data_IF_831209515560
#
_entry.id   IF_831209515560
#
_cell.length_a   1.000
_cell.length_b   1.000
_cell.length_c   1.000
_cell.angle_alpha   90.00
_cell.angle_beta   90.00
_cell.angle_gamma   90.00
#
_symmetry.space_group_name_H-M   'P 1'
#
loop_
_entity.id
_entity.type
_entity.pdbx_description
1 polymer ?
#
# COMPACT_ATOMS: atom_id res chain seq x y z
N UNK A 1 1.61 23.14 -0.40
CA UNK A 1 2.49 22.79 -1.17
C UNK A 1 3.02 22.09 -0.02
N UNK A 2 4.41 21.34 -0.19
CA UNK A 2 4.68 20.65 0.92
C UNK A 2 6.50 20.68 0.24
N UNK A 3 7.36 20.48 1.76
CA UNK A 3 8.85 20.21 1.17
C UNK A 3 9.16 18.98 0.26
N UNK A 4 8.14 18.10 0.03
CA UNK A 4 8.59 17.11 -0.68
C UNK A 4 9.17 17.12 -1.70
N UNK A 5 9.78 18.07 -2.54
CA UNK A 5 10.38 17.97 -4.13
C UNK A 5 12.03 18.29 -3.72
N UNK A 6 11.72 18.98 -2.15
CA UNK A 6 13.08 19.39 -2.01
C UNK A 6 13.67 18.81 -1.27
N UNK A 7 13.34 17.80 -0.62
CA UNK A 7 13.58 16.68 0.37
C UNK A 7 13.86 15.18 -0.92
N UNK A 8 13.03 15.48 -1.51
CA UNK A 8 13.54 14.38 -2.94
C UNK A 8 14.65 14.75 -3.97
N UNK A 9 15.17 16.03 -4.05
CA UNK A 9 15.98 16.47 -4.60
C UNK A 9 17.25 16.80 -3.80
N UNK A 10 17.69 17.25 -2.39
CA UNK A 10 18.41 17.17 -1.96
C UNK A 10 18.80 15.85 -0.88
N UNK A 11 17.65 14.88 -1.07
CA UNK A 11 18.26 14.17 0.21
C UNK A 11 17.88 14.71 1.62
N UNK A 12 17.09 13.79 2.49
CA UNK A 12 16.49 13.93 4.07
C UNK A 12 15.33 13.66 4.90
N UNK A 13 15.09 14.13 5.21
CA UNK A 13 14.14 13.18 6.15
C UNK A 13 12.83 14.78 6.39
N UNK A 14 11.78 13.98 5.84
CA UNK A 14 10.71 14.91 5.30
C UNK A 14 9.59 14.13 6.83
N UNK A 15 9.62 15.35 7.43
CA UNK A 15 8.22 15.21 8.60
C UNK A 15 6.98 15.84 9.31
N UNK A 16 6.14 15.89 10.03
CA UNK A 16 4.87 16.83 9.74
C UNK A 16 4.19 17.22 8.94
N UNK A 17 3.97 16.01 8.05
CA UNK A 17 2.56 16.02 7.09
C UNK A 17 3.65 17.05 6.16
N UNK A 18 4.88 16.66 5.58
CA UNK A 18 5.48 17.64 4.42
C UNK A 18 5.88 18.93 4.65
N UNK A 19 5.53 19.87 6.23
CA UNK A 19 5.97 20.96 6.15
C UNK A 19 7.10 21.26 7.26
N UNK A 20 7.55 20.23 7.62
CA UNK A 20 9.22 19.91 8.14
C UNK A 20 10.35 19.62 7.30
N UNK A 21 11.66 19.56 7.26
CA UNK A 21 12.40 18.76 6.81
C UNK A 21 13.90 19.13 7.11
N UNK A 22 14.77 17.84 7.40
CA UNK A 22 15.68 18.28 7.73
C UNK A 22 16.66 17.07 6.21
N UNK A 23 17.46 18.25 5.72
CA UNK A 23 17.88 18.43 4.16
C UNK A 23 19.68 18.52 4.88
N UNK A 24 20.50 17.93 3.97
CA UNK A 24 21.87 18.41 4.33
C UNK A 24 22.46 19.85 3.66
N UNK A 25 23.46 20.44 4.47
CA UNK A 25 23.70 21.63 3.76
C UNK A 25 24.33 21.72 2.33
N UNK A 26 24.28 22.49 1.56
CA UNK A 26 24.99 22.55 0.18
C UNK A 26 26.25 22.44 0.70
N UNK A 27 27.17 21.73 -0.47
CA UNK A 27 28.47 20.60 -0.37
C UNK A 27 28.79 20.00 0.59
N UNK A 28 27.75 19.08 1.61
CA UNK A 28 27.48 17.98 2.67
C UNK A 28 27.05 16.92 1.57
N UNK A 29 27.54 15.77 2.19
CA UNK A 29 26.74 14.34 1.99
C UNK A 29 25.59 14.05 2.40
N UNK A 30 24.87 13.35 1.14
CA UNK A 30 23.15 12.88 1.26
C UNK A 30 22.42 12.80 2.68
N UNK A 31 23.34 12.37 3.75
CA UNK A 31 23.62 11.93 5.13
C UNK A 31 23.39 12.93 6.01
N UNK A 32 24.05 13.92 5.43
CA UNK A 32 24.12 15.53 6.26
C UNK A 32 22.26 15.66 7.03
N UNK A 33 22.38 16.47 8.20
CA UNK A 33 20.83 17.11 8.68
C UNK A 33 20.88 18.46 9.18
N UNK A 34 22.08 18.45 8.61
CA UNK A 34 22.16 19.93 9.33
C UNK A 34 21.42 21.15 9.50
N UNK A 35 20.98 21.35 7.97
CA UNK A 35 19.87 22.05 7.61
C UNK A 35 18.32 21.82 8.38
N UNK A 36 17.38 22.32 8.86
CA UNK A 36 16.39 22.71 8.78
C UNK A 36 15.50 23.11 8.22
N UNK A 37 14.26 22.99 7.86
CA UNK A 37 13.15 23.74 6.72
C UNK A 37 12.15 23.44 7.38
N UNK A 38 11.21 24.71 7.81
CA UNK A 38 10.19 24.87 7.91
C UNK A 38 9.59 25.77 7.11
N UNK A 39 8.09 24.60 6.65
CA UNK A 39 7.34 25.65 5.39
C UNK A 39 5.76 25.93 6.56
N UNK A 40 5.79 27.59 6.47
CA UNK A 40 4.64 28.24 7.07
C UNK A 40 4.38 29.51 6.33
N UNK A 41 2.73 29.00 5.82
CA UNK A 41 2.20 30.37 4.84
C UNK A 41 2.78 30.22 3.95
N UNK A 42 2.98 29.19 3.20
CA UNK A 42 3.70 28.95 1.90
C UNK A 42 5.23 29.68 1.76
N UNK A 43 6.08 30.27 3.04
CA UNK A 43 7.25 30.59 2.76
C UNK A 43 7.99 29.76 3.69
N UNK A 44 9.46 29.02 3.02
CA UNK A 44 10.40 28.51 3.72
C UNK A 44 11.15 29.19 4.69
N UNK A 45 11.37 28.91 5.98
CA UNK A 45 12.02 29.22 6.89
C UNK A 45 13.34 28.29 6.43
N UNK A 46 14.34 28.97 7.29
CA UNK A 46 15.37 27.97 7.15
C UNK A 46 16.59 28.52 8.01
N UNK A 47 17.28 26.81 9.12
CA UNK A 47 17.48 26.82 10.02
C UNK A 47 18.77 26.08 10.11
N UNK A 48 20.23 26.88 9.86
CA UNK A 48 21.24 25.94 10.02
C UNK A 48 21.67 25.79 11.23
N UNK A 49 22.31 24.29 11.17
CA UNK A 49 23.13 24.12 12.57
C UNK A 49 24.86 23.66 12.49
N UNK A 50 25.48 24.21 13.46
CA UNK A 50 27.01 24.10 13.32
C UNK A 50 27.83 24.20 12.29
N UNK A 51 26.79 25.94 12.09
CA UNK A 51 27.69 26.58 10.84
C UNK A 51 27.24 26.58 10.00
N UNK A 52 25.93 25.91 9.10
CA UNK A 52 25.61 25.82 7.98
C UNK A 52 25.15 27.50 7.55
N UNK A 53 25.28 28.37 6.69
CA UNK A 53 24.90 29.49 6.10
C UNK A 53 23.25 29.27 6.08
N UNK A 54 22.38 29.56 6.22
CA UNK A 54 21.14 29.93 5.69
C UNK A 54 21.19 30.45 4.69
N UNK A 55 21.83 31.52 4.28
CA UNK A 55 21.57 32.33 3.09
C UNK A 55 22.01 31.30 2.03
N UNK A 56 23.57 30.43 1.86
CA UNK A 56 23.59 29.83 1.34
C UNK A 56 22.94 28.60 0.82
N UNK A 57 22.00 28.48 2.03
CA UNK A 57 21.09 27.01 1.36
C UNK A 57 19.13 27.56 0.57
N UNK A 58 19.15 28.89 1.11
CA UNK A 58 18.02 29.99 0.60
C UNK A 58 18.76 30.11 -1.01
N UNK A 59 19.55 30.62 -1.22
CA UNK A 59 20.47 30.96 -2.90
C UNK A 59 20.45 29.43 -3.62
N UNK A 60 21.02 28.52 -2.89
CA UNK A 60 20.36 27.12 -3.53
C UNK A 60 19.42 26.68 -3.64
N UNK A 61 18.49 26.90 -2.94
CA UNK A 61 17.15 26.33 -3.57
C UNK A 61 16.64 27.35 -3.97
N UNK A 62 16.39 28.76 -3.94
CA UNK A 62 16.63 29.96 -5.15
C UNK A 62 16.66 29.33 -6.28
N UNK A 63 18.22 29.11 -6.79
CA UNK A 63 18.63 29.31 -8.22
C UNK A 63 18.10 27.87 -9.00
N UNK A 64 18.19 26.74 -7.69
CA UNK A 64 17.10 25.71 -7.77
C UNK A 64 15.60 25.94 -8.05
N UNK A 65 14.97 26.80 -8.27
CA UNK A 65 13.67 27.20 -8.93
C UNK A 65 13.06 26.66 -7.85
N UNK A 66 13.14 25.85 -6.04
CA UNK A 66 12.39 25.61 -5.62
C UNK A 66 11.67 26.47 -4.86
N UNK A 67 12.06 27.91 -4.32
CA UNK A 67 11.56 29.28 -4.02
C UNK A 67 11.99 30.31 -4.72
N UNK A 68 10.92 31.25 -4.58
CA UNK A 68 11.18 32.44 -5.31
C UNK A 68 12.23 33.51 -4.73
N UNK A 69 12.33 34.73 -4.86
CA UNK A 69 13.04 35.50 -4.42
C UNK A 69 12.23 36.00 -3.00
N UNK A 70 11.10 36.01 -2.85
CA UNK A 70 10.29 36.36 -1.61
C UNK A 70 10.61 35.02 -0.65
N UNK A 71 11.11 33.79 -0.48
CA UNK A 71 11.49 32.48 -0.16
C UNK A 71 9.69 32.07 0.05
N UNK A 72 9.29 31.90 -1.17
CA UNK A 72 7.92 31.48 -1.16
C UNK A 72 7.77 29.84 -2.26
N UNK A 73 7.41 28.76 -1.72
CA UNK A 73 7.64 27.73 -2.28
C UNK A 73 6.98 28.08 -4.02
N UNK A 74 7.49 27.64 -5.04
CA UNK A 74 7.04 27.63 -6.69
C UNK A 74 6.50 26.40 -7.11
N UNK A 75 6.79 25.58 -6.36
CA UNK A 75 6.45 23.94 -6.74
C UNK A 75 7.40 23.73 -7.80
N UNK A 76 8.11 24.58 -8.00
CA UNK A 76 9.15 24.18 -9.07
C UNK A 76 9.95 23.32 -8.65
N UNK A 77 11.76 23.48 -9.71
CA UNK A 77 12.59 22.76 -9.63
C UNK A 77 13.04 21.47 -9.96
N UNK A 78 14.10 21.04 -10.65
CA UNK A 78 14.56 19.81 -10.87
C UNK A 78 14.29 18.52 -10.01
N UNK A 79 13.48 17.58 -10.74
CA UNK A 79 13.37 16.30 -9.64
C UNK A 79 14.71 15.99 -8.88
N UNK A 80 14.80 15.46 -8.13
CA UNK A 80 15.76 14.66 -7.75
C UNK A 80 16.77 13.81 -8.27
N UNK A 81 17.64 13.42 -8.42
CA UNK A 81 17.81 11.99 -8.94
C UNK A 81 17.19 10.81 -8.38
N UNK A 82 16.63 9.84 -9.83
CA UNK A 82 16.14 8.63 -9.33
C UNK A 82 16.70 8.01 -8.88
N UNK A 83 15.76 7.94 -7.69
CA UNK A 83 16.35 6.54 -5.95
C UNK A 83 16.34 5.46 -7.12
N UNK A 84 17.78 4.39 -7.09
CA UNK A 84 17.53 3.60 -7.98
C UNK A 84 16.89 2.52 -7.59
N UNK A 85 15.86 2.28 -8.36
CA UNK A 85 14.93 0.80 -7.75
C UNK A 85 15.59 -0.01 -8.38
N UNK A 86 15.56 -1.05 -7.22
CA UNK A 86 16.58 -2.18 -7.43
C UNK A 86 15.85 -3.01 -8.47
N UNK A 87 16.91 -3.60 -9.41
CA UNK A 87 16.46 -4.55 -10.51
C UNK A 87 15.60 -4.95 -10.45
N UNK A 88 14.18 -4.70 -11.56
CA UNK A 88 13.29 -6.08 -11.66
C UNK A 88 13.49 -7.69 -11.71
N UNK A 89 15.03 -8.15 -11.85
CA UNK A 89 15.06 -9.84 -11.08
C UNK A 89 15.39 -9.55 -9.61
N UNK A 90 15.79 -9.07 -9.23
CA UNK A 90 16.12 -8.64 -7.95
C UNK A 90 14.69 -8.91 -7.10
N UNK A 91 14.30 -7.67 -7.51
CA UNK A 91 12.94 -7.16 -6.85
C UNK A 91 11.94 -8.73 -6.95
N UNK A 92 11.90 -9.35 -8.17
CA UNK A 92 10.65 -10.75 -8.14
C UNK A 92 11.40 -11.82 -7.52
N UNK A 93 12.88 -11.87 -7.54
CA UNK A 93 13.28 -13.18 -6.37
C UNK A 93 13.15 -12.14 -5.16
N UNK A 94 13.79 -11.27 -4.47
CA UNK A 94 13.51 -10.91 -3.16
C UNK A 94 11.58 -11.91 -2.64
N UNK A 95 10.66 -11.11 -3.42
CA UNK A 95 9.35 -11.36 -3.78
C UNK A 95 9.26 -13.00 -3.15
N UNK A 96 9.77 -14.02 -4.09
CA UNK A 96 9.56 -14.80 -4.10
C UNK A 96 10.30 -15.20 -2.60
N UNK A 97 11.70 -14.94 -2.55
CA UNK A 97 12.25 -15.36 -1.06
C UNK A 97 11.16 -15.50 0.09
N UNK A 98 10.49 -14.27 0.26
CA UNK A 98 9.39 -13.53 1.28
C UNK A 98 8.47 -14.18 1.06
N UNK A 99 7.85 -14.70 -0.29
CA UNK A 99 7.04 -16.08 -0.05
C UNK A 99 7.31 -17.43 0.49
N UNK A 100 8.34 -17.79 0.00
CA UNK A 100 8.53 -19.15 0.68
C UNK A 100 8.58 -19.27 1.98
N UNK A 101 9.30 -18.19 2.46
CA UNK A 101 9.45 -18.06 4.11
C UNK A 101 8.10 -18.29 5.12
N UNK A 102 7.42 -17.89 3.87
CA UNK A 102 5.99 -18.25 4.77
C UNK A 102 5.18 -19.50 5.37
N UNK A 103 4.60 -18.92 6.63
CA UNK A 103 3.85 -20.56 7.28
C UNK A 103 2.63 -20.35 6.75
N UNK A 104 2.01 -20.99 7.32
CA UNK A 104 0.69 -21.17 7.22
C UNK A 104 -0.40 -20.36 8.42
N UNK A 105 -1.31 -19.75 8.19
CA UNK A 105 -2.18 -18.82 9.40
C UNK A 105 -2.91 -19.60 10.26
N UNK A 106 -2.65 -20.97 10.27
CA UNK A 106 -3.47 -21.71 11.78
C UNK A 106 -2.19 -21.42 12.99
N UNK A 107 -3.01 -21.07 14.13
CA UNK A 107 -2.43 -21.55 15.36
C UNK A 107 -2.03 -20.29 15.89
N UNK A 108 -2.82 -19.02 16.04
CA UNK A 108 -2.77 -18.13 16.77
C UNK A 108 -1.71 -16.90 16.81
N UNK A 109 -1.12 -17.22 15.63
CA UNK A 109 -0.18 -16.14 15.10
C UNK A 109 -0.41 -15.25 15.26
N UNK A 110 0.47 -13.98 14.71
CA UNK A 110 -0.20 -12.51 14.69
C UNK A 110 -0.75 -12.45 13.07
N UNK A 111 -0.54 -12.73 12.47
CA UNK A 111 -1.36 -12.59 11.26
C UNK A 111 -2.60 -13.21 11.03
N UNK A 112 -3.11 -14.12 11.87
CA UNK A 112 -3.88 -14.87 12.52
C UNK A 112 -5.18 -14.06 13.32
N UNK A 113 -4.78 -13.00 14.43
CA UNK A 113 -5.03 -12.24 15.51
C UNK A 113 -5.30 -10.95 14.08
N UNK A 114 -4.36 -10.62 13.52
CA UNK A 114 -5.38 -9.43 12.59
C UNK A 114 -6.04 -9.77 11.93
N UNK A 115 -6.28 -10.81 10.97
CA UNK A 115 -7.67 -11.24 10.74
C UNK A 115 -8.41 -11.34 11.39
N UNK A 116 -8.41 -11.82 12.58
CA UNK A 116 -9.89 -12.43 13.26
C UNK A 116 -10.00 -10.52 13.88
N UNK A 117 -9.43 -9.96 14.30
CA UNK A 117 -9.48 -8.20 14.79
C UNK A 117 -10.48 -7.73 13.14
N UNK A 118 -10.51 -8.12 12.37
CA UNK A 118 -10.49 -7.42 10.95
C UNK A 118 -12.33 -8.37 10.40
N UNK A 119 -12.59 -9.49 11.93
CA UNK A 119 -13.56 -10.21 11.15
C UNK A 119 -13.87 -10.81 10.29
N UNK A 120 -12.31 -11.07 9.76
CA UNK A 120 -12.16 -12.21 8.94
C UNK A 120 -12.77 -13.46 9.44
N UNK A 121 -13.76 -14.52 8.85
CA UNK A 121 -13.89 -16.04 9.38
C UNK A 121 -13.67 -17.05 8.88
N UNK A 122 -13.14 -16.96 7.69
CA UNK A 122 -13.10 -17.96 6.68
C UNK A 122 -11.34 -18.24 6.72
N UNK A 123 -10.94 -18.07 7.03
CA UNK A 123 -8.99 -17.58 7.14
C UNK A 123 -8.20 -19.19 6.38
N UNK A 124 -8.77 -20.34 6.91
CA UNK A 124 -8.12 -21.12 7.02
C UNK A 124 -8.48 -21.63 5.21
N UNK A 125 -9.93 -21.19 4.72
CA UNK A 125 -10.06 -21.38 3.38
C UNK A 125 -9.37 -20.19 2.50
N UNK A 126 -8.87 -19.41 3.28
CA UNK A 126 -8.31 -18.17 2.03
C UNK A 126 -7.06 -19.29 1.68
N UNK A 127 -6.54 -18.87 0.45
CA UNK A 127 -5.41 -19.62 -0.27
C UNK A 127 -4.53 -17.80 -0.59
N UNK A 128 -3.27 -18.52 -0.63
CA UNK A 128 -1.99 -17.23 -1.25
C UNK A 128 -1.64 -15.94 -0.19
N UNK A 129 -2.13 -16.57 0.99
CA UNK A 129 -1.88 -15.49 2.35
C UNK A 129 -0.69 -16.47 3.35
N UNK A 130 0.17 -15.90 3.90
CA UNK A 130 1.19 -16.40 4.55
C UNK A 130 1.22 -15.43 5.66
N UNK A 131 2.14 -16.49 7.02
CA UNK A 131 2.48 -15.52 7.69
C UNK A 131 4.48 -15.62 7.98
N UNK A 132 4.94 -14.41 7.74
CA UNK A 132 6.36 -14.39 7.82
C UNK A 132 6.34 -13.90 9.39
N UNK A 133 7.35 -14.61 9.85
CA UNK A 133 7.68 -14.24 11.24
C UNK A 133 8.43 -12.80 11.58
N UNK A 134 9.56 -13.14 10.30
CA UNK A 134 10.32 -11.99 10.50
C UNK A 134 11.07 -11.47 9.19
N UNK A 135 9.87 -10.44 8.82
CA UNK A 135 10.21 -9.77 7.42
C UNK A 135 11.10 -8.62 7.74
N UNK A 136 12.31 -8.73 6.54
CA UNK A 136 12.82 -7.42 7.01
C UNK A 136 12.08 -6.04 6.84
N UNK A 137 12.01 -5.17 7.63
CA UNK A 137 11.85 -3.29 7.39
C UNK A 137 12.61 -2.92 6.11
N UNK A 138 13.85 -2.93 5.76
CA UNK A 138 14.32 -2.43 4.27
C UNK A 138 14.88 -4.02 4.00
N UNK A 139 13.79 -4.10 2.98
CA UNK A 139 13.36 -5.43 1.97
C UNK A 139 14.85 -5.66 0.94
N UNK A 140 15.52 -4.65 0.79
CA UNK A 140 16.34 -4.92 -0.29
C UNK A 140 17.81 -4.44 0.06
N UNK A 141 17.73 -4.05 1.69
CA UNK A 141 18.98 -3.95 1.92
C UNK A 141 18.99 -4.16 3.36
N UNK A 142 18.35 -5.59 3.99
CA UNK A 142 18.05 -6.09 4.84
C UNK A 142 19.33 -5.55 5.94
N UNK A 143 18.64 -4.58 7.05
CA UNK A 143 19.78 -4.46 8.37
C UNK A 143 18.70 -4.51 9.53
N UNK A 144 19.05 -4.91 10.48
CA UNK A 144 18.51 -5.31 11.71
C UNK A 144 17.22 -6.63 11.59
N UNK A 145 16.68 -6.45 12.43
CA UNK A 145 15.45 -7.55 12.78
C UNK A 145 14.45 -7.17 12.07
N UNK A 146 13.93 -8.25 11.66
CA UNK A 146 12.47 -8.14 10.70
C UNK A 146 11.54 -7.99 11.71
N UNK A 147 10.34 -7.70 11.02
CA UNK A 147 8.92 -7.66 11.94
C UNK A 147 7.74 -8.87 11.53
N UNK A 148 6.91 -9.39 12.64
CA UNK A 148 5.95 -10.05 11.79
C UNK A 148 5.26 -9.65 11.08
N UNK A 149 4.76 -10.30 9.76
CA UNK A 149 3.97 -9.82 8.81
C UNK A 149 2.63 -10.84 8.34
N UNK A 150 1.84 -10.79 7.97
CA UNK A 150 0.94 -11.36 7.04
C UNK A 150 1.46 -10.55 5.45
N UNK A 151 1.63 -12.11 4.53
CA UNK A 151 2.15 -11.58 3.14
C UNK A 151 1.08 -12.40 2.35
N UNK A 152 0.38 -11.41 1.17
CA UNK A 152 -0.10 -11.69 0.31
C UNK A 152 0.29 -11.84 -1.11
N UNK A 153 0.35 -13.41 -1.21
CA UNK A 153 0.92 -13.57 -2.81
C UNK A 153 0.05 -12.63 -4.14
N UNK A 154 1.14 -12.10 -4.87
CA UNK A 154 0.74 -11.52 -5.95
C UNK A 154 0.95 -12.13 -7.52
N UNK A 155 0.06 -12.87 -8.01
CA UNK A 155 0.07 -13.12 -9.32
C UNK A 155 -0.68 -12.50 -10.52
N UNK A 156 0.52 -12.76 -11.82
CA UNK A 156 0.12 -12.50 -12.86
C UNK A 156 -1.11 -13.68 -13.45
N UNK A 157 -1.76 -13.36 -15.26
CA UNK A 157 -2.57 -13.94 -15.74
C UNK A 157 -2.59 -15.19 -15.93
N UNK A 158 -1.31 -15.87 -15.44
CA UNK A 158 -0.86 -17.39 -15.83
C UNK A 158 -0.35 -17.98 -14.16
N UNK A 159 -1.02 -17.02 -13.11
CA UNK A 159 -0.81 -17.63 -11.99
C UNK A 159 0.84 -17.72 -10.97
N UNK A 160 1.69 -16.93 -12.03
CA UNK A 160 3.13 -16.69 -11.51
C UNK A 160 3.36 -15.86 -10.47
N UNK A 161 3.95 -16.03 -9.58
CA UNK A 161 4.05 -15.01 -8.80
C UNK A 161 5.38 -14.11 -9.31
N UNK A 162 4.56 -12.68 -9.26
CA UNK A 162 5.32 -11.66 -9.53
C UNK A 162 5.67 -10.90 -8.39
N UNK A 163 4.92 -11.00 -6.95
CA UNK A 163 5.15 -9.72 -6.00
C UNK A 163 3.94 -10.59 -4.80
N UNK A 164 4.57 -9.20 -3.77
CA UNK A 164 4.03 -9.92 -2.27
C UNK A 164 3.49 -8.74 -1.78
N UNK A 165 2.08 -8.38 -1.18
CA UNK A 165 1.82 -7.30 -0.59
C UNK A 165 2.34 -7.68 1.05
N UNK A 166 3.23 -7.13 1.67
CA UNK A 166 3.52 -7.43 3.07
C UNK A 166 2.37 -6.14 3.90
N UNK A 167 1.59 -6.63 4.73
CA UNK A 167 1.03 -6.13 6.10
C UNK A 167 2.05 -6.39 7.35
N UNK A 168 2.63 -5.26 7.65
CA UNK A 168 3.33 -5.50 8.68
C UNK A 168 2.88 -5.47 10.23
N UNK A 169 2.97 -6.42 11.33
CA UNK A 169 2.07 -6.41 12.30
C UNK A 169 2.74 -6.52 13.51
N UNK A 170 2.50 -5.89 14.50
CA UNK A 170 3.22 -6.46 15.98
C UNK A 170 2.75 -7.63 16.52
N UNK A 171 3.40 -8.50 17.06
CA UNK A 171 3.34 -9.20 18.26
C UNK A 171 1.96 -9.94 18.45
N UNK A 172 0.99 -8.87 19.17
CA UNK A 172 -0.21 -9.12 19.46
C UNK A 172 -0.90 -8.87 18.28
N UNK A 173 -0.64 -8.94 16.51
CA UNK A 173 -1.65 -8.95 15.62
C UNK A 173 -2.31 -7.72 15.26
N UNK A 174 -1.73 -6.63 16.00
CA UNK A 174 -1.97 -5.23 15.61
C UNK A 174 -0.89 -4.81 14.37
N UNK A 175 -1.36 -3.51 13.51
CA UNK A 175 -0.66 -3.24 12.64
C UNK A 175 0.81 -2.38 13.39
N UNK A 176 2.18 -2.68 12.73
CA UNK A 176 3.10 -2.37 13.57
C UNK A 176 3.75 -1.20 14.03
N UNK A 177 3.86 -0.75 15.15
CA UNK A 177 4.05 0.25 15.72
C UNK A 177 5.62 1.05 15.37
N UNK A 178 5.60 2.49 15.11
CA UNK A 178 6.64 3.27 15.17
C UNK A 178 7.02 2.60 13.44
N UNK A 179 6.71 2.02 12.48
CA UNK A 179 7.04 2.15 10.96
C UNK A 179 5.72 3.52 9.94
N UNK A 180 6.60 4.03 9.73
CA UNK A 180 6.05 4.90 8.52
C UNK A 180 5.18 4.80 7.53
N UNK A 181 5.11 3.33 7.22
CA UNK A 181 4.56 2.81 6.21
C UNK A 181 4.11 1.12 6.86
N UNK A 182 2.91 0.46 7.34
CA UNK A 182 2.50 -0.57 7.51
C UNK A 182 2.15 -1.68 6.91
N UNK A 183 2.20 -1.24 5.52
CA UNK A 183 1.45 -1.89 4.05
C UNK A 183 2.84 -1.59 3.28
N UNK A 184 3.32 -2.84 2.78
CA UNK A 184 4.13 -2.73 1.57
C UNK A 184 4.30 -3.55 0.04
N UNK A 185 4.37 -3.31 -0.66
CA UNK A 185 4.28 -4.27 -2.23
C UNK A 185 6.04 -4.17 -2.25
N UNK A 186 6.36 -5.37 -2.17
CA UNK A 186 7.50 -6.20 -3.19
C UNK A 186 7.44 -6.87 -4.18
N UNK A 187 8.09 -6.80 -5.26
CA UNK A 187 7.94 -7.55 -6.75
C UNK A 187 8.05 -6.67 -7.82
N UNK A 188 7.33 -7.01 -8.73
CA UNK A 188 6.21 -6.73 -9.95
C UNK A 188 4.53 -6.58 -9.71
N UNK A 189 3.96 -5.72 -9.50
CA UNK A 189 2.78 -5.92 -10.33
C UNK A 189 2.15 -5.25 -11.70
N UNK A 190 2.40 -6.62 -12.52
CA UNK A 190 1.78 -6.08 -13.65
C UNK A 190 0.19 -6.17 -13.49
N UNK A 191 -0.26 -5.15 -15.06
CA UNK A 191 -1.29 -4.52 -14.98
C UNK A 191 -2.30 -6.39 -15.27
N UNK A 192 -3.40 -6.06 -14.49
CA UNK A 192 -4.27 -7.51 -14.08
C UNK A 192 -3.48 -8.26 -13.07
N UNK A 193 -2.75 -8.19 -12.45
CA UNK A 193 -2.54 -8.85 -11.37
C UNK A 193 -3.57 -8.53 -10.21
N UNK A 194 -3.33 -9.64 -9.52
CA UNK A 194 -4.23 -10.62 -8.41
C UNK A 194 -3.89 -10.91 -7.29
N UNK A 195 -4.38 -10.88 -5.87
CA UNK A 195 -4.45 -12.25 -4.87
C UNK A 195 -5.44 -12.69 -4.89
N UNK A 196 -4.91 -14.31 -5.37
CA UNK A 196 -6.32 -14.99 -5.39
C UNK A 196 -6.56 -15.95 -4.38
N UNK A 197 -7.30 -15.43 -3.63
CA UNK A 197 -7.79 -15.84 -2.19
C UNK A 197 -8.65 -17.41 -2.63
N UNK A 198 -8.97 -17.38 -3.87
CA UNK A 198 -10.20 -18.57 -3.65
C UNK A 198 -9.46 -19.49 -5.35
N UNK A 199 -9.84 -20.92 -5.56
CA UNK A 199 -9.75 -20.92 -6.63
C UNK A 199 -10.86 -19.89 -7.76
N UNK A 200 -10.40 -20.17 -8.96
CA UNK A 200 -11.39 -19.17 -10.15
C UNK A 200 -12.37 -20.65 -10.04
N UNK A 201 -13.83 -20.21 -9.99
CA UNK A 201 -15.42 -20.45 -10.43
C UNK A 201 -15.86 -19.85 -11.20
N UNK A 202 -17.03 -19.92 -11.82
CA UNK A 202 -18.42 -19.50 -12.91
C UNK A 202 -18.67 -18.46 -12.46
N UNK A 203 -18.99 -18.12 -11.15
CA UNK A 203 -19.12 -16.75 -10.42
C UNK A 203 -18.04 -16.21 -9.30
N UNK A 204 -17.70 -15.32 -9.09
CA UNK A 204 -16.65 -15.13 -8.27
C UNK A 204 -16.80 -13.31 -7.82
N UNK A 205 -16.58 -13.31 -6.98
CA UNK A 205 -16.08 -11.88 -6.49
C UNK A 205 -15.04 -11.37 -7.05
N UNK A 206 -14.70 -9.79 -6.89
CA UNK A 206 -13.29 -9.13 -6.75
C UNK A 206 -13.59 -7.99 -5.85
N UNK A 207 -12.52 -7.46 -5.40
CA UNK A 207 -12.36 -6.66 -4.53
C UNK A 207 -11.18 -5.96 -4.41
N UNK A 208 -10.48 -4.49 -3.48
CA UNK A 208 -9.37 -3.76 -3.91
C UNK A 208 -8.72 -4.25 -3.06
N UNK A 209 -8.80 -4.33 -1.60
CA UNK A 209 -7.54 -5.08 -0.80
C UNK A 209 -8.12 -6.10 -0.13
N UNK A 210 -6.72 -7.05 0.21
CA UNK A 210 -7.12 -8.43 0.68
C UNK A 210 -8.08 -8.55 1.41
N UNK A 211 -8.24 -7.27 2.55
CA UNK A 211 -9.07 -7.44 4.00
C UNK A 211 -10.52 -7.83 3.38
N UNK A 212 -10.95 -6.28 2.92
CA UNK A 212 -11.88 -5.58 2.12
C UNK A 212 -12.87 -7.41 1.38
N UNK A 213 -11.95 -7.59 0.85
CA UNK A 213 -12.47 -8.40 0.02
C UNK A 213 -13.09 -9.97 0.60
N UNK A 214 -11.92 -10.63 1.68
CA UNK A 214 -12.06 -11.54 2.39
C UNK A 214 -13.35 -11.67 3.21
N UNK A 215 -13.83 -9.91 3.75
CA UNK A 215 -15.16 -9.57 4.46
C UNK A 215 -16.47 -9.57 3.52
N UNK A 216 -16.27 -9.46 1.88
CA UNK A 216 -17.25 -9.53 1.27
C UNK A 216 -17.07 -11.14 0.68
N UNK A 217 -16.10 -12.07 0.85
CA UNK A 217 -16.23 -13.06 0.32
C UNK A 217 -17.21 -14.26 1.62
N UNK A 218 -17.00 -13.82 3.00
CA UNK A 218 -17.63 -14.40 4.13
C UNK A 218 -19.06 -13.29 3.50
N UNK A 219 -18.78 -12.62 3.64
CA UNK A 219 -20.61 -11.71 2.96
C UNK A 219 -21.58 -12.41 2.02
N UNK A 220 -20.99 -12.78 1.48
CA UNK A 220 -21.53 -13.08 0.02
C UNK A 220 -21.17 -14.69 -0.66
N UNK A 221 -20.96 -14.82 0.24
CA UNK A 221 -20.11 -16.94 -0.11
C UNK A 221 -20.16 -16.86 -1.17
N UNK A 222 -19.16 -16.22 -1.79
CA UNK A 222 -18.76 -16.58 -3.17
C UNK A 222 -16.92 -16.47 -3.11
N UNK A 223 -16.63 -17.03 -4.06
CA UNK A 223 -15.23 -17.34 -3.95
C UNK A 223 -14.59 -16.23 -4.43
N UNK A 224 -13.67 -15.30 -4.21
CA UNK A 224 -12.39 -13.97 -5.09
C UNK A 224 -11.36 -13.82 -4.80
N UNK A 225 -11.18 -12.92 -5.59
CA UNK A 225 -9.75 -12.35 -5.81
C UNK A 225 -9.68 -10.37 -5.10
N UNK A 226 -8.45 -10.25 -4.57
CA UNK A 226 -8.02 -8.83 -4.75
C UNK A 226 -7.30 -8.22 -5.48
N UNK A 227 -7.65 -7.31 -6.20
CA UNK A 227 -7.14 -6.94 -7.19
C UNK A 227 -6.19 -5.52 -7.15
N UNK A 228 -5.60 -5.74 -5.91
CA UNK A 228 -5.24 -4.37 -5.37
C UNK A 228 -5.57 -3.07 -5.82
N UNK A 229 -4.53 -2.16 -5.52
CA UNK A 229 -5.14 -0.76 -5.75
C UNK A 229 -5.68 -0.47 -7.44
N UNK A 230 -6.62 0.66 -7.15
CA UNK A 230 -7.87 1.02 -8.04
C UNK A 230 -7.56 0.33 -9.52
N UNK A 231 -6.28 0.89 -9.84
CA UNK A 231 -5.77 0.60 -11.27
C UNK A 231 -5.77 -0.31 -11.63
N UNK A 232 -5.65 -1.34 -10.86
CA UNK A 232 -5.40 -2.94 -11.10
C UNK A 232 -6.40 -3.57 -11.44
N UNK A 233 -7.62 -2.94 -10.37
CA UNK A 233 -8.74 -3.29 -10.61
C UNK A 233 -9.43 -3.41 -12.03
N UNK A 234 -9.52 -2.29 -12.49
CA UNK A 234 -9.78 -1.56 -14.00
C UNK A 234 -8.97 -2.57 -14.73
N UNK A 235 -8.14 -2.72 -14.64
CA UNK A 235 -6.87 -3.82 -15.60
C UNK A 235 -7.29 -5.26 -15.71
N UNK A 236 -7.88 -5.58 -14.81
CA UNK A 236 -8.25 -7.26 -14.44
C UNK A 236 -8.78 -7.82 -15.15
N UNK A 237 -8.27 -9.26 -16.06
CA UNK A 237 -9.34 -10.05 -16.92
C UNK A 237 -9.65 -11.43 -16.11
N UNK A 238 -10.52 -11.43 -16.21
CA UNK A 238 -11.28 -13.00 -15.86
C UNK A 238 -10.90 -14.26 -16.58
N UNK A 239 -10.55 -15.61 -15.57
CA UNK A 239 -10.26 -16.62 -16.28
C UNK A 239 -11.56 -17.23 -17.47
N UNK A 240 -10.94 -18.00 -18.37
CA UNK A 240 -12.06 -17.91 -19.08
C UNK A 240 -13.29 -18.64 -18.72
N UNK A 241 -13.39 -19.53 -17.70
CA UNK A 241 -14.41 -20.17 -17.32
C UNK A 241 -15.48 -19.26 -16.13
N UNK A 242 -14.67 -17.71 -16.08
CA UNK A 242 -15.94 -16.92 -15.28
C UNK A 242 -17.13 -16.17 -16.40
N UNK A 243 -18.51 -16.68 -15.73
CA UNK A 243 -19.18 -16.14 -16.09
C UNK A 243 -19.98 -15.08 -15.72
N UNK A 244 -20.16 -15.07 -14.39
CA UNK A 244 -20.18 -13.70 -13.68
C UNK A 244 -19.61 -13.51 -12.27
N UNK A 245 -19.41 -11.84 -12.52
CA UNK A 245 -18.28 -11.36 -11.49
C UNK A 245 -19.62 -9.96 -10.49
N UNK A 246 -18.85 -10.07 -8.98
CA UNK A 246 -19.66 -9.44 -8.06
C UNK A 246 -18.55 -8.42 -8.02
N UNK A 247 -18.17 -7.26 -8.36
CA UNK A 247 -17.13 -6.44 -8.29
C UNK A 247 -17.93 -5.51 -6.39
N UNK A 248 -17.09 -6.04 -5.49
CA UNK A 248 -17.37 -5.86 -3.83
C UNK A 248 -16.51 -4.59 -4.00
N UNK A 249 -17.29 -3.40 -4.45
CA UNK A 249 -15.99 -2.19 -4.10
C UNK A 249 -16.13 -1.05 -2.72
N UNK A 250 -15.34 -0.20 -2.58
CA UNK A 250 -15.13 0.50 -1.45
C UNK A 250 -16.00 1.63 -1.63
N UNK A 251 -16.49 2.52 -1.34
CA UNK A 251 -17.28 3.38 -1.28
C UNK A 251 -16.15 4.72 -1.72
N UNK A 252 -16.72 5.62 -2.46
CA UNK A 252 -16.16 7.09 -2.31
C UNK A 252 -15.73 6.68 -3.84
N UNK A 253 -15.07 8.35 -4.77
CA UNK A 253 -15.23 8.32 -5.79
C UNK A 253 -14.22 7.44 -6.66
N UNK A 254 -13.30 7.24 -5.89
CA UNK A 254 -12.07 6.44 -6.35
C UNK A 254 -12.44 4.64 -6.88
N UNK A 255 -13.32 4.23 -5.95
CA UNK A 255 -13.58 3.20 -5.63
C UNK A 255 -14.63 2.68 -6.54
N UNK A 256 -16.06 3.62 -6.33
CA UNK A 256 -17.04 3.52 -7.27
C UNK A 256 -16.82 4.01 -8.79
N UNK A 257 -15.69 4.58 -9.30
CA UNK A 257 -15.06 4.91 -10.74
C UNK A 257 -13.81 3.84 -11.38
N UNK A 258 -13.54 3.35 -10.31
CA UNK A 258 -12.97 1.98 -11.00
C UNK A 258 -13.86 0.55 -11.53
N UNK A 259 -14.87 -0.06 -9.72
CA UNK A 259 -15.62 -0.72 -10.15
C UNK A 259 -16.89 -0.14 -11.60
N UNK A 260 -16.72 0.98 -11.90
CA UNK A 260 -17.70 1.54 -13.23
C UNK A 260 -16.51 0.93 -14.23
N UNK A 261 -15.31 1.52 -14.30
CA UNK A 261 -14.21 1.08 -15.22
C UNK A 261 -14.42 -0.52 -15.85
N UNK A 262 -14.24 -1.33 -14.80
CA UNK A 262 -14.12 -2.44 -14.76
C UNK A 262 -15.43 -3.18 -15.28
N UNK A 263 -16.46 -2.90 -14.86
CA UNK A 263 -17.63 -3.10 -15.23
C UNK A 263 -17.81 -2.97 -16.87
N UNK A 264 -17.92 -1.84 -17.26
CA UNK A 264 -17.59 -1.38 -18.50
C UNK A 264 -17.00 -2.05 -19.70
N UNK A 265 -15.63 -2.47 -19.16
CA UNK A 265 -14.93 -3.47 -20.05
C UNK A 265 -15.63 -4.74 -20.00
N UNK A 266 -16.09 -5.52 -19.03
CA UNK A 266 -16.54 -6.36 -18.53
C UNK A 266 -17.71 -7.36 -19.99
N UNK A 267 -18.81 -6.48 -19.38
CA UNK A 267 -20.07 -6.48 -19.73
C UNK A 267 -20.18 -6.90 -21.45
N UNK A 268 -19.24 -5.85 -22.40
CA UNK A 268 -19.23 -6.23 -23.53
C UNK A 268 -18.63 -7.85 -24.12
N UNK A 269 -17.93 -8.21 -23.23
CA UNK A 269 -17.28 -9.66 -23.60
C UNK A 269 -18.46 -10.84 -22.98
N UNK A 270 -19.74 -10.72 -22.87
CA UNK A 270 -20.73 -11.07 -22.55
C UNK A 270 -20.14 -11.54 -20.55
N UNK A 271 -19.69 -11.05 -20.46
CA UNK A 271 -19.76 -11.76 -18.56
C UNK A 271 -20.93 -10.47 -18.09
N UNK A 272 -21.65 -11.06 -17.12
CA UNK A 272 -22.93 -10.52 -15.84
C UNK A 272 -21.91 -10.08 -15.09
N UNK A 273 -22.11 -8.60 -15.12
CA UNK A 273 -21.33 -8.10 -13.73
C UNK A 273 -21.99 -6.82 -12.90
N UNK A 274 -22.02 -7.28 -11.50
CA UNK A 274 -22.91 -6.20 -10.72
C UNK A 274 -21.95 -5.42 -9.83
N UNK A 275 -22.26 -4.44 -9.26
CA UNK A 275 -21.73 -4.06 -8.48
C UNK A 275 -21.99 -3.54 -7.16
N UNK A 276 -21.75 -3.93 -5.81
CA UNK A 276 -21.98 -3.73 -4.85
C UNK A 276 -21.11 -2.77 -3.77
N UNK A 277 -21.96 -2.22 -3.30
CA UNK A 277 -21.04 -0.94 -2.34
C UNK A 277 -21.91 -1.42 -0.94
N UNK A 278 -20.72 -1.34 0.44
CA UNK A 278 -21.49 -1.37 1.83
C UNK A 278 -22.48 -0.28 1.68
N UNK A 279 -23.70 -0.35 2.97
CA UNK A 279 -24.45 0.71 3.14
C UNK A 279 -23.82 2.01 4.19
N UNK A 280 -23.99 2.80 3.80
CA UNK A 280 -24.16 3.78 4.66
C UNK A 280 -23.77 3.64 6.27
N UNK A 281 -23.11 3.64 7.06
CA UNK A 281 -22.35 4.64 6.87
C UNK A 281 -20.66 4.12 6.43
N UNK A 282 -20.98 3.05 6.29
CA UNK A 282 -19.15 2.29 6.35
C UNK A 282 -18.67 2.04 4.58
N UNK A 283 -17.67 2.77 4.75
CA UNK A 283 -16.81 2.68 3.87
C UNK A 283 -16.42 1.76 2.78
N UNK A 284 -16.05 0.23 3.58
CA UNK A 284 -15.48 -0.85 2.70
C UNK A 284 -16.50 -1.93 3.49
N UNK A 285 -16.13 -3.19 3.13
CA UNK A 285 -16.98 -4.38 3.31
C UNK A 285 -16.17 -4.84 4.98
N UNK A 286 -15.01 -4.26 5.40
CA UNK A 286 -14.37 -4.51 6.45
C UNK A 286 -14.98 -3.91 7.28
N UNK A 287 -15.43 -2.56 7.55
CA UNK A 287 -16.06 -1.93 8.49
C UNK A 287 -17.56 -2.69 8.34
N UNK A 288 -18.04 -3.06 7.77
CA UNK A 288 -19.40 -3.76 7.63
C UNK A 288 -18.97 -5.14 8.58
N UNK A 289 -18.29 -5.86 8.31
CA UNK A 289 -18.07 -7.13 8.89
C UNK A 289 -17.38 -6.85 10.64
N UNK A 290 -16.92 -5.99 10.83
CA UNK A 290 -16.13 -5.68 12.01
C UNK A 290 -17.59 -4.76 12.96
N UNK A 291 -18.37 -4.09 12.11
CA UNK A 291 -19.47 -3.39 12.92
C UNK A 291 -20.27 -4.96 13.35
N UNK A 292 -20.68 -5.37 12.22
CA UNK A 292 -21.82 -6.83 12.26
C UNK A 292 -21.07 -7.67 13.73
N UNK A 293 -19.85 -8.10 13.76
CA UNK A 293 -19.61 -9.27 15.03
C UNK A 293 -19.15 -8.40 15.95
N UNK A 294 -19.32 -6.95 16.29
CA UNK A 294 -19.42 -6.13 17.78
C UNK A 294 -21.16 -6.03 18.44
N UNK A 295 -21.99 -6.24 17.24
CA UNK A 295 -23.53 -6.14 17.23
C UNK A 295 -23.77 -8.00 17.92
N UNK A 296 -22.86 -8.52 17.40
CA UNK A 296 -23.12 -10.01 17.84
C UNK A 296 -22.78 -10.13 19.36
N UNK A 297 -21.77 -10.09 19.71
CA UNK A 297 -20.88 -9.60 20.88
C UNK A 297 -21.76 -9.06 22.05
N UNK A 298 -22.63 -8.24 21.72
CA UNK A 298 -23.60 -7.49 22.51
C UNK A 298 -25.07 -8.00 23.07
N UNK A 299 -25.09 -8.79 22.35
CA UNK A 299 -26.59 -9.18 22.23
C UNK A 299 -26.34 -11.04 23.06
N UNK A 300 -25.03 -11.52 23.18
CA UNK A 300 -24.98 -12.88 23.44
C UNK A 300 -24.75 -12.65 25.24
#
# INVERSE_FOLDING_TARGET
MTLHRIVAALGGDLYSGGRRANVPAPGHSARDRSVSLLLTDNRVVIHGFGGSDWRTVRDQLHDRGFIDDAGRLTGGGPPGPPVPRPDPRLRLRTASDLWAGCRGLDGGGPADRYLRRRAVQAVAAASNLGFHPETPISVYRPSGRGRPALIARISDREDRLTAVELTYLDRNGRLASGLRLTRKTVGLVPAGAAVRLASAAAEMLVGEGVVTTLCAMDRFQLPGWALMAANNLAAWTPPARVRRVLIAADRGAAGEGCAARLRRRLVPGGLEVRIVLPDPPFGDWNEVAVAAAKGEERGS
#
